data_IF_414635599012
#
_entry.id   IF_414635599012
#
_cell.length_a   1.000
_cell.length_b   1.000
_cell.length_c   1.000
_cell.angle_alpha   90.00
_cell.angle_beta   90.00
_cell.angle_gamma   90.00
#
_symmetry.space_group_name_H-M   'P 1'
#
loop_
_entity.id
_entity.type
_entity.pdbx_description
1 polymer ?
#
# COMPACT_ATOMS: atom_id res chain seq x y z
N UNK A 1 7.05 17.10 34.95
CA UNK A 1 7.74 15.74 35.07
C UNK A 1 8.83 16.07 34.12
N UNK A 2 10.02 16.27 34.45
CA UNK A 2 10.90 16.18 33.31
C UNK A 2 11.55 15.09 32.83
N UNK A 3 10.91 14.68 31.60
CA UNK A 3 11.47 13.44 30.79
C UNK A 3 12.92 13.39 30.63
N UNK A 4 13.75 12.48 31.21
CA UNK A 4 15.06 11.97 31.11
C UNK A 4 15.38 12.39 30.03
N UNK A 5 16.90 13.33 30.00
CA UNK A 5 17.42 13.51 28.97
C UNK A 5 18.19 12.03 27.86
N UNK A 6 18.24 10.84 28.31
CA UNK A 6 18.43 9.56 28.31
C UNK A 6 17.01 9.08 27.75
N UNK A 7 15.58 9.19 27.88
CA UNK A 7 14.26 8.95 27.33
C UNK A 7 14.33 9.59 26.21
N UNK A 8 14.97 10.99 25.56
CA UNK A 8 14.58 11.34 24.09
C UNK A 8 15.86 10.67 23.48
N UNK A 9 16.86 10.34 23.96
CA UNK A 9 18.16 10.14 23.11
C UNK A 9 17.41 8.75 22.87
N UNK A 10 17.29 7.58 23.71
CA UNK A 10 16.56 5.80 23.18
C UNK A 10 15.12 6.31 22.62
N UNK A 11 14.73 7.72 22.02
CA UNK A 11 13.36 7.66 21.14
C UNK A 11 13.90 7.79 19.92
N UNK A 12 15.02 8.95 20.05
CA UNK A 12 15.73 9.45 18.74
C UNK A 12 16.80 7.98 18.12
N UNK A 13 17.47 7.44 19.03
CA UNK A 13 18.11 5.88 18.76
C UNK A 13 17.09 5.07 18.14
N UNK A 14 15.84 4.64 18.92
CA UNK A 14 14.64 3.74 18.51
C UNK A 14 14.18 4.47 17.07
N UNK A 15 14.21 5.24 16.94
CA UNK A 15 13.64 5.99 15.06
C UNK A 15 14.72 5.40 14.80
N UNK A 16 15.98 5.88 14.85
CA UNK A 16 17.08 5.34 13.74
C UNK A 16 17.10 3.51 13.76
N UNK A 17 16.95 3.52 14.75
CA UNK A 17 16.69 1.58 14.70
C UNK A 17 15.86 0.50 14.41
N UNK A 18 14.55 1.81 13.66
CA UNK A 18 13.46 0.82 13.07
C UNK A 18 14.15 1.06 11.56
N UNK A 19 15.01 1.23 11.09
CA UNK A 19 16.23 0.32 9.79
C UNK A 19 15.72 -1.21 10.45
N UNK A 20 14.86 -1.54 10.35
CA UNK A 20 14.68 -2.85 9.72
C UNK A 20 15.07 -2.91 8.98
N UNK A 21 16.08 -3.89 8.75
CA UNK A 21 16.97 -4.83 7.60
C UNK A 21 16.00 -5.45 6.43
N UNK A 22 15.35 -4.15 5.80
CA UNK A 22 14.62 -5.15 4.91
C UNK A 22 15.36 -5.72 3.93
N UNK A 23 15.07 -6.88 3.69
CA UNK A 23 15.65 -7.74 2.92
C UNK A 23 14.81 -8.14 1.92
N UNK A 24 14.91 -7.96 0.29
CA UNK A 24 14.08 -7.96 -1.05
C UNK A 24 13.20 -9.32 -0.95
N UNK A 25 13.35 -10.07 0.04
CA UNK A 25 12.52 -11.23 0.39
C UNK A 25 11.56 -10.89 1.22
N UNK A 26 11.43 -9.95 1.79
CA UNK A 26 10.61 -9.54 2.94
C UNK A 26 9.20 -9.03 2.20
N UNK A 27 9.42 -7.83 1.23
CA UNK A 27 8.41 -7.36 0.45
C UNK A 27 8.90 -7.75 -0.88
N UNK A 28 7.32 -7.11 -1.88
CA UNK A 28 7.06 -7.30 -3.14
C UNK A 28 7.03 -5.38 -3.35
N UNK A 29 7.38 -5.36 -4.64
CA UNK A 29 8.08 -3.40 -4.81
C UNK A 29 7.11 -3.65 -6.17
N UNK A 30 6.49 -2.31 -5.57
CA UNK A 30 5.93 -1.88 -7.16
C UNK A 30 6.04 -0.55 -7.42
N UNK A 31 6.51 -0.39 -8.74
CA UNK A 31 6.74 0.91 -8.93
C UNK A 31 5.52 1.17 -9.83
N UNK A 32 4.65 2.07 -8.88
CA UNK A 32 4.03 3.13 -9.77
C UNK A 32 4.05 4.68 -10.27
N UNK A 33 4.10 4.56 -11.73
CA UNK A 33 4.34 6.12 -12.56
C UNK A 33 5.84 6.79 -11.58
N UNK A 34 6.99 6.05 -11.26
CA UNK A 34 8.16 6.21 -11.01
C UNK A 34 7.99 6.30 -9.51
N UNK A 35 7.39 6.47 -8.76
CA UNK A 35 7.41 5.89 -7.33
C UNK A 35 7.22 4.50 -6.89
N UNK A 36 8.40 4.12 -5.89
CA UNK A 36 8.24 2.80 -5.48
C UNK A 36 7.46 2.82 -4.24
N UNK A 37 6.51 1.58 -4.17
CA UNK A 37 6.01 1.19 -2.81
C UNK A 37 6.06 0.09 -2.46
N UNK A 38 6.04 -0.29 -1.64
CA UNK A 38 6.75 -1.80 -0.60
C UNK A 38 5.84 -1.98 -0.14
N UNK A 39 5.24 -3.29 -0.19
CA UNK A 39 3.89 -4.15 -0.05
C UNK A 39 4.80 -5.55 1.26
N UNK A 40 5.28 -5.57 2.22
CA UNK A 40 5.63 -6.58 3.27
C UNK A 40 4.78 -7.84 3.47
N UNK A 41 2.98 -7.46 3.13
CA UNK A 41 2.03 -8.56 3.24
C UNK A 41 1.55 -9.44 2.04
N UNK A 42 2.36 -10.55 1.62
CA UNK A 42 2.71 -11.66 0.72
C UNK A 42 1.12 -11.31 -0.01
N UNK A 43 0.21 -12.54 0.90
CA UNK A 43 -1.01 -12.53 -0.16
C UNK A 43 -1.75 -11.06 -1.02
N UNK A 44 -1.29 -9.51 -0.09
CA UNK A 44 -2.12 -8.65 -0.59
C UNK A 44 -1.37 -8.45 -1.89
N UNK A 45 0.18 -8.70 -2.05
CA UNK A 45 0.99 -8.39 -2.75
C UNK A 45 0.77 -9.08 -4.36
N UNK A 46 0.05 -10.50 -3.89
CA UNK A 46 -0.31 -11.67 -4.99
C UNK A 46 -1.81 -11.06 -5.57
N UNK A 47 -2.48 -10.59 -4.86
CA UNK A 47 -3.87 -10.04 -5.52
C UNK A 47 -3.41 -8.52 -5.88
N UNK A 48 -2.43 -7.77 -5.57
CA UNK A 48 -2.36 -6.29 -6.64
C UNK A 48 -1.54 -7.08 -7.73
N UNK A 49 -0.69 -7.97 -7.68
CA UNK A 49 -0.06 -8.38 -8.91
C UNK A 49 -0.87 -8.87 -10.28
N UNK A 50 -2.35 -9.56 -10.06
CA UNK A 50 -3.26 -10.00 -10.54
C UNK A 50 -3.89 -8.87 -10.78
N UNK A 51 -4.13 -7.44 -10.28
CA UNK A 51 -4.81 -6.76 -10.75
C UNK A 51 -4.57 -5.72 -12.36
N UNK A 52 -5.26 -5.32 -12.97
CA UNK A 52 -4.68 -4.33 -14.00
C UNK A 52 -4.05 -3.16 -13.67
N UNK A 53 -3.10 -2.93 -13.92
CA UNK A 53 -2.42 -1.78 -13.74
C UNK A 53 -2.69 -0.01 -13.78
N UNK A 54 -3.62 -0.38 -14.14
CA UNK A 54 -4.34 1.27 -13.68
C UNK A 54 -5.23 1.73 -12.50
N UNK A 55 -6.01 -0.07 -12.32
CA UNK A 55 -6.51 -0.21 -11.27
C UNK A 55 -5.51 -0.37 -9.89
N UNK A 56 -4.58 -1.50 -10.32
CA UNK A 56 -3.39 -1.07 -9.16
C UNK A 56 -2.70 0.05 -8.65
N UNK A 57 -2.44 0.92 -9.52
CA UNK A 57 -2.24 2.04 -9.70
C UNK A 57 -2.85 3.19 -8.46
N UNK A 58 -3.90 3.04 -8.82
CA UNK A 58 -5.17 3.99 -8.16
C UNK A 58 -5.40 3.74 -6.63
N UNK A 59 -5.40 2.39 -6.31
CA UNK A 59 -5.19 1.91 -5.30
C UNK A 59 -3.93 2.15 -4.40
N UNK A 60 -3.02 1.98 -4.97
CA UNK A 60 -1.58 1.84 -4.38
C UNK A 60 -1.75 3.64 -4.08
N UNK A 61 -1.63 4.58 -4.63
CA UNK A 61 -1.91 5.70 -4.92
C UNK A 61 -2.75 6.42 -3.55
N UNK A 62 -3.90 5.85 -3.65
CA UNK A 62 -4.42 6.00 -2.45
C UNK A 62 -4.79 5.91 -0.91
N UNK A 63 -4.12 4.49 -0.62
CA UNK A 63 -4.21 3.98 0.22
C UNK A 63 -2.95 3.98 1.09
N UNK A 64 -1.53 3.68 -0.22
CA UNK A 64 -0.02 3.56 0.19
C UNK A 64 0.94 5.28 0.14
N UNK A 65 0.13 6.01 -0.26
CA UNK A 65 0.67 7.47 -0.65
C UNK A 65 -0.55 8.28 -0.05
N UNK A 66 -1.19 8.18 0.88
CA UNK A 66 -2.39 9.09 1.24
C UNK A 66 -2.95 10.22 -0.31
N UNK A 67 -2.98 10.04 -1.41
CA UNK A 67 -3.30 11.08 -2.36
C UNK A 67 -4.55 10.61 -2.32
N UNK A 68 -5.50 12.17 -2.33
CA UNK A 68 -6.57 12.08 -2.77
C UNK A 68 -7.25 11.93 -4.32
N UNK A 69 -8.78 11.53 -4.42
CA UNK A 69 -9.07 11.51 -5.39
C UNK A 69 -8.91 12.09 -6.58
N UNK A 70 -8.87 13.40 -5.69
CA UNK A 70 -8.63 14.87 -7.09
C UNK A 70 -7.00 14.81 -7.42
N UNK A 71 -5.99 14.44 -6.88
CA UNK A 71 -4.94 14.84 -6.83
C UNK A 71 -4.24 12.93 -7.62
N UNK A 72 -4.58 12.00 -7.60
CA UNK A 72 -5.00 10.99 -8.59
C UNK A 72 -5.42 11.09 -9.68
N UNK A 73 -6.46 11.78 -9.68
CA UNK A 73 -7.45 12.25 -10.99
C UNK A 73 -6.30 12.93 -11.63
N UNK A 74 -5.92 14.32 -11.19
CA UNK A 74 -4.76 15.19 -11.95
C UNK A 74 -3.49 13.83 -12.26
N UNK A 75 -3.47 13.06 -11.26
CA UNK A 75 -1.91 12.85 -11.96
C UNK A 75 -2.01 11.42 -12.93
N UNK A 76 -2.85 10.68 -12.98
CA UNK A 76 -3.30 9.92 -13.91
C UNK A 76 -4.18 10.42 -15.21
N UNK A 77 -4.58 11.60 -16.04
CA UNK A 77 -5.46 12.22 -16.48
C UNK A 77 -6.89 11.78 -16.70
N UNK A 78 -7.49 12.15 -15.38
CA UNK A 78 -9.04 10.93 -15.02
C UNK A 78 -9.47 12.25 -13.92
N UNK A 79 -10.99 12.30 -14.63
CA UNK A 79 -12.01 12.85 -13.86
C UNK A 79 -11.91 12.14 -12.08
N UNK A 80 -12.22 13.05 -11.11
CA UNK A 80 -12.48 12.61 -9.79
C UNK A 80 -13.24 11.70 -9.78
N UNK A 81 -15.02 11.79 -10.17
CA UNK A 81 -15.79 10.85 -10.28
C UNK A 81 -15.05 9.35 -10.42
N UNK A 82 -14.76 9.18 -11.82
CA UNK A 82 -13.86 8.20 -12.22
C UNK A 82 -13.07 7.19 -10.84
N UNK A 83 -12.54 7.88 -10.63
CA UNK A 83 -11.06 7.33 -9.77
C UNK A 83 -12.15 6.99 -8.36
N UNK A 84 -13.16 7.97 -8.11
CA UNK A 84 -14.33 7.63 -6.71
C UNK A 84 -14.79 5.97 -7.31
N UNK A 85 -15.50 6.18 -8.36
CA UNK A 85 -15.99 4.44 -8.85
C UNK A 85 -15.10 3.56 -8.85
N UNK A 86 -13.83 3.78 -9.21
CA UNK A 86 -12.53 2.82 -9.87
C UNK A 86 -12.56 2.40 -8.53
N UNK A 87 -12.15 2.98 -7.24
CA UNK A 87 -11.80 3.07 -5.96
C UNK A 87 -12.53 1.69 -5.19
N UNK A 88 -14.30 1.99 -5.60
CA UNK A 88 -14.90 1.61 -4.97
C UNK A 88 -15.61 0.12 -5.78
N UNK A 89 -14.90 -0.29 -6.55
CA UNK A 89 -15.19 -1.32 -7.65
C UNK A 89 -13.91 -2.81 -7.31
N UNK A 90 -12.67 -1.62 -7.24
CA UNK A 90 -11.23 -2.65 -6.97
C UNK A 90 -11.39 -3.00 -5.69
N UNK A 91 -11.99 -2.08 -4.69
CA UNK A 91 -11.72 -2.75 -3.38
C UNK A 91 -13.08 -3.93 -3.30
N UNK A 92 -14.13 -3.99 -4.05
CA UNK A 92 -15.06 -5.17 -3.79
C UNK A 92 -14.30 -6.25 -4.58
N UNK A 93 -13.54 -6.35 -5.79
CA UNK A 93 -12.57 -7.52 -6.95
C UNK A 93 -11.86 -7.56 -5.71
N UNK A 94 -10.33 -6.86 -4.85
CA UNK A 94 -9.48 -7.29 -4.20
C UNK A 94 -10.49 -8.22 -3.13
N UNK A 95 -11.41 -7.54 -2.25
CA UNK A 95 -12.34 -8.28 -1.28
C UNK A 95 -12.11 -9.92 -1.49
N UNK A 96 -13.04 -9.89 -3.20
CA UNK A 96 -13.33 -11.22 -3.52
C UNK A 96 -12.47 -11.89 -3.31
N UNK A 97 -11.72 -11.53 -4.33
CA UNK A 97 -9.81 -12.07 -4.42
C UNK A 97 -9.53 -12.88 -2.79
N UNK A 98 -9.34 -11.86 -1.74
CA UNK A 98 -9.20 -12.77 -0.59
C UNK A 98 -10.25 -13.76 0.27
N UNK A 99 -11.36 -13.87 -0.37
CA UNK A 99 -12.16 -15.03 -0.11
C UNK A 99 -11.77 -16.13 -0.90
N UNK A 100 -11.82 -15.66 -2.36
CA UNK A 100 -11.53 -17.29 -2.89
C UNK A 100 -9.63 -17.88 -2.49
N UNK A 101 -9.29 -17.14 -2.62
CA UNK A 101 -7.44 -17.35 -1.69
C UNK A 101 -8.20 -18.35 -0.48
N UNK A 102 -8.99 -18.01 0.45
CA UNK A 102 -9.07 -18.47 1.68
C UNK A 102 -9.96 -19.88 1.51
N UNK A 103 -10.75 -20.06 0.35
CA UNK A 103 -11.75 -20.98 0.46
C UNK A 103 -11.05 -22.37 -0.39
N UNK A 104 -9.68 -21.90 -0.81
CA UNK A 104 -8.49 -22.87 -1.69
C UNK A 104 -7.58 -23.51 -0.50
N UNK A 105 -8.06 -23.10 0.92
CA UNK A 105 -6.94 -23.30 1.79
C UNK A 105 -7.88 -24.67 2.77
N UNK A 106 -8.63 -25.04 2.14
CA UNK A 106 -9.90 -25.51 3.51
C UNK A 106 -10.31 -26.83 2.67
N UNK A 107 -9.50 -27.15 1.43
CA UNK A 107 -9.64 -28.30 0.60
C UNK A 107 -8.67 -29.30 0.45
#
# INVERSE_FOLDING_TARGET
>A
MQSSSFEKALEVELENFYNIDKYPSEYTAFNVLGMEIQIMDEKLSEILKVLPDKKRNIILLSYFMDMSDLEIGKLMNLVRSTIYRHKTSILKEIKKLYKEEAEYEEE
#
